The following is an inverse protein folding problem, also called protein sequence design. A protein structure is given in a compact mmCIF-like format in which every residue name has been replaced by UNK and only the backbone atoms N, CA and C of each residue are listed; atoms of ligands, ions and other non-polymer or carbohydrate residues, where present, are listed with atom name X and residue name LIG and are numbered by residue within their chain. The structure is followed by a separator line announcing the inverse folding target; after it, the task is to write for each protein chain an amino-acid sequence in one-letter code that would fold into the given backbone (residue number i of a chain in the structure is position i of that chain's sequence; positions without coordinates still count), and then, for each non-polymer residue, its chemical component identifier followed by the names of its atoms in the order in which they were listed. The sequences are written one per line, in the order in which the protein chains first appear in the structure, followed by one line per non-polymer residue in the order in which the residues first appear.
data_IF_266042486560
#
_entry.id   IF_266042486560
#
_cell.length_a   1.000
_cell.length_b   1.000
_cell.length_c   1.000
_cell.angle_alpha   90.00
_cell.angle_beta   90.00
_cell.angle_gamma   90.00
#
_symmetry.space_group_name_H-M   'P 1'
#
loop_
_entity.id
_entity.type
_entity.pdbx_description
1 polymer ?
#
# COMPACT_ATOMS: atom_id res chain seq x y z
N UNK A 1 -1.67 -8.48 3.00
CA UNK A 1 -1.01 -7.46 2.11
C UNK A 1 0.85 -8.03 2.62
N UNK A 2 1.77 -8.66 1.81
CA UNK A 2 2.88 -8.31 1.96
C UNK A 2 3.77 -7.26 1.31
N UNK A 3 4.93 -7.82 1.83
CA UNK A 3 5.59 -6.60 1.24
C UNK A 3 5.55 -7.13 -0.56
N UNK A 4 5.83 -5.94 -1.33
CA UNK A 4 6.03 -5.96 -2.97
C UNK A 4 4.15 -6.38 -3.26
N UNK A 5 3.17 -6.06 -2.62
CA UNK A 5 2.26 -6.19 -3.29
C UNK A 5 1.63 -5.23 -3.33
N UNK A 6 0.85 -4.72 -4.64
CA UNK A 6 0.39 -3.62 -5.35
C UNK A 6 -1.35 -2.81 -4.51
N UNK A 7 -1.20 -2.49 -4.22
CA UNK A 7 -2.55 -1.83 -3.82
C UNK A 7 -2.81 -0.45 -4.06
N UNK A 8 -4.51 -0.13 -4.38
CA UNK A 8 -4.77 1.35 -4.48
C UNK A 8 -5.22 1.99 -3.56
N UNK A 9 -4.67 2.95 -3.18
CA UNK A 9 -5.38 3.62 -1.15
C UNK A 9 -6.67 4.29 -2.09
N UNK A 10 -8.16 3.81 -1.15
CA UNK A 10 -9.24 4.13 -1.21
C UNK A 10 -9.51 5.48 -0.63
N UNK A 11 -8.73 5.60 -0.02
CA UNK A 11 -9.22 7.16 1.01
C UNK A 11 -7.51 7.76 1.37
N UNK A 12 -8.49 9.15 1.08
CA UNK A 12 -7.75 10.20 1.69
C UNK A 12 -6.84 11.55 0.35
N UNK A 13 -6.14 11.81 0.56
CA UNK A 13 -5.39 12.33 -0.62
C UNK A 13 -4.73 12.53 -1.29
N UNK A 14 -4.55 10.99 -1.84
CA UNK A 14 -4.35 10.20 -2.61
C UNK A 14 -4.80 8.63 -3.19
N UNK A 15 -6.40 8.80 -2.68
CA UNK A 15 -6.99 8.24 -3.24
C UNK A 15 -7.31 8.18 -4.47
N UNK A 16 -7.46 7.19 -5.16
CA UNK A 16 -7.03 6.29 -7.05
C UNK A 16 -5.77 5.79 -6.92
N UNK A 17 -4.68 6.48 -6.44
CA UNK A 17 -3.65 6.08 -6.88
C UNK A 17 -2.72 4.56 -6.48
N UNK A 18 -2.17 3.80 -7.17
CA UNK A 18 -1.11 2.55 -7.06
C UNK A 18 -0.56 3.27 -6.15
N UNK A 19 -0.02 1.90 -5.21
CA UNK A 19 1.00 2.12 -4.54
C UNK A 19 1.39 0.50 -4.25
N UNK A 20 2.61 0.53 -3.45
CA UNK A 20 3.53 -0.47 -3.49
C UNK A 20 3.46 -0.79 -2.13
N UNK A 21 3.12 -1.73 -1.08
CA UNK A 21 3.60 -2.09 -0.12
C UNK A 21 5.15 -2.33 0.72
N UNK A 22 5.42 -1.65 1.15
CA UNK A 22 7.09 -1.69 1.62
C UNK A 22 7.45 -2.35 2.96
N UNK A 23 6.33 -2.52 4.05
CA UNK A 23 7.10 -2.99 4.79
C UNK A 23 5.40 -4.23 5.54
N UNK A 24 5.87 -5.23 5.86
CA UNK A 24 5.08 -5.89 6.82
C UNK A 24 4.18 -4.99 7.84
N UNK A 25 2.76 -5.73 7.71
CA UNK A 25 1.83 -4.93 8.33
C UNK A 25 1.58 -5.10 9.51
N UNK A 26 1.91 -3.95 10.57
CA UNK A 26 2.26 -3.77 12.38
C UNK A 26 1.04 -2.90 12.61
N UNK A 27 0.27 -3.72 13.71
CA UNK A 27 -0.87 -2.93 14.08
C UNK A 27 -1.83 -2.76 13.22
N UNK A 28 -2.33 -3.53 12.44
CA UNK A 28 -2.93 -2.44 10.53
C UNK A 28 -2.38 -1.43 9.96
N UNK A 29 -0.87 -1.03 10.08
CA UNK A 29 -0.28 0.11 9.45
C UNK A 29 0.30 -0.55 9.14
N UNK A 30 0.86 -0.23 7.17
CA UNK A 30 1.98 -0.60 6.43
C UNK A 30 2.58 0.70 5.83
N UNK A 31 4.10 0.36 5.56
CA UNK A 31 4.25 1.37 4.58
C UNK A 31 4.31 1.58 3.35
N UNK A 32 3.51 2.28 2.70
CA UNK A 32 3.59 2.55 1.11
C UNK A 32 4.11 3.57 0.54
N UNK A 33 4.84 3.34 -1.02
CA UNK A 33 5.12 4.08 -1.44
C UNK A 33 4.51 4.11 -3.42
N UNK A 34 4.50 5.45 -4.10
CA UNK A 34 4.26 4.73 -5.02
C UNK A 34 4.80 6.10 -5.97
N UNK A 35 4.26 6.30 -7.54
CA UNK A 35 5.26 7.29 -8.54
C UNK A 35 5.18 8.50 -7.94
N UNK A 36 3.72 9.18 -7.18
CA UNK A 36 3.69 10.45 -7.18
C UNK A 36 2.94 9.96 -5.84
N UNK A 37 3.32 8.95 -4.86
CA UNK A 37 2.59 8.92 -3.10
C UNK A 37 3.95 8.44 -2.56
N UNK A 38 4.23 10.05 -1.85
CA UNK A 38 5.40 9.99 -0.68
C UNK A 38 5.51 8.37 -0.04
N UNK A 39 6.40 8.05 0.56
CA UNK A 39 6.56 6.59 1.46
C UNK A 39 6.14 7.11 2.65
N UNK A 40 5.11 6.58 3.18
CA UNK A 40 4.18 6.96 4.55
C UNK A 40 3.43 5.41 5.16
N UNK A 41 3.39 5.48 6.26
CA UNK A 41 2.50 5.04 6.66
C UNK A 41 1.19 5.04 6.80
N UNK A 42 0.52 4.04 6.39
CA UNK A 42 -1.30 4.03 5.63
C UNK A 42 -1.23 2.64 6.58
N UNK A 43 -3.44 2.89 7.02
CA UNK A 43 -4.12 2.08 7.41
C UNK A 43 -4.25 0.76 6.11
N UNK A 44 -4.25 -0.13 6.72
CA UNK A 44 -4.60 -1.12 5.57
C UNK A 44 -6.07 -1.65 5.58
N UNK A 45 -6.98 -0.93 6.01
CA UNK A 45 -9.09 -0.80 5.73
C UNK A 45 -8.75 0.38 4.71
N UNK A 46 -7.70 1.49 4.49
CA UNK A 46 -7.72 2.32 3.08
C UNK A 46 -7.29 1.78 1.78
N UNK A 47 -6.52 1.02 1.99
CA UNK A 47 -6.25 -0.09 0.83
C UNK A 47 -6.07 -1.30 0.03
N UNK A 48 -6.60 -1.32 -1.22
CA UNK A 48 -7.71 -2.35 -1.89
C UNK A 48 -6.58 -2.94 -2.31
N UNK A 49 -6.37 -3.95 -2.29
CA UNK A 49 -4.75 -5.11 -2.88
C UNK A 49 -5.78 -5.52 -4.31
N UNK A 50 -4.52 -4.85 -5.27
CA UNK A 50 -4.68 -5.21 -7.28
C UNK A 50 -4.19 -6.20 -7.78
N UNK A 51 -3.06 -6.46 -6.88
CA UNK A 51 -1.78 -7.50 -7.35
C UNK A 51 -1.25 -7.86 -5.85
N UNK A 52 -1.06 -9.55 -5.85
CA UNK A 52 0.05 -9.96 -5.11
C UNK A 52 1.61 -9.42 -5.62
N UNK A 53 2.40 -9.35 -4.99
CA UNK A 53 3.66 -9.26 -5.15
C UNK A 53 4.11 -10.49 -5.28
N UNK A 54 5.15 -11.19 -6.31
CA UNK A 54 5.59 -12.47 -6.22
C UNK A 54 6.62 -12.52 -5.61
N UNK A 55 6.56 -13.61 -4.91
CA UNK A 55 7.99 -13.80 -4.38
C UNK A 55 8.84 -14.27 -5.23
N UNK A 56 9.67 -13.76 -5.77
CA UNK A 56 10.86 -14.88 -6.81
C UNK A 56 11.79 -15.45 -5.64
#
# INVERSE_FOLDING_TARGET
MEIGDIAIKTKGREAGRKVTIKSNPKNGRVLIEGKNVKTKECNVQHLFLVEKGKKK
#
